data_IF_742067033833
#
_entry.id   IF_742067033833
#
_cell.length_a   1.000
_cell.length_b   1.000
_cell.length_c   1.000
_cell.angle_alpha   90.00
_cell.angle_beta   90.00
_cell.angle_gamma   90.00
#
_symmetry.space_group_name_H-M   'P 1'
#
loop_
_entity.id
_entity.type
_entity.pdbx_description
1 polymer ?
#
# COMPACT_ATOMS: atom_id res chain seq x y z
N UNK A 1 -7.31 12.38 30.38
CA UNK A 1 -6.59 12.02 28.96
C UNK A 1 -5.33 11.27 28.91
N UNK A 2 -5.37 9.94 29.16
CA UNK A 2 -4.04 9.06 28.32
C UNK A 2 -3.83 9.68 26.85
N UNK A 3 -2.72 10.45 26.87
CA UNK A 3 -2.11 9.84 25.51
C UNK A 3 -2.05 8.84 25.09
N UNK A 4 -2.23 7.91 24.46
CA UNK A 4 -1.74 6.40 23.86
C UNK A 4 0.04 7.25 23.26
N UNK A 5 0.70 6.80 23.92
CA UNK A 5 2.24 6.97 23.50
C UNK A 5 2.15 6.99 21.59
N UNK A 6 2.00 8.07 20.82
CA UNK A 6 2.06 7.81 19.36
C UNK A 6 2.97 6.54 19.33
N UNK A 7 2.44 6.08 18.15
CA UNK A 7 3.36 5.26 17.36
C UNK A 7 4.38 5.44 17.28
N UNK A 8 5.76 4.63 17.90
CA UNK A 8 7.16 5.61 17.15
C UNK A 8 7.80 5.22 15.58
N UNK A 9 7.24 6.07 14.69
CA UNK A 9 7.71 5.62 13.07
C UNK A 9 8.97 6.75 13.32
N UNK A 10 10.28 5.56 12.47
CA UNK A 10 11.53 5.59 12.25
C UNK A 10 11.84 6.52 11.28
N UNK A 11 10.66 6.84 10.31
CA UNK A 11 10.76 7.45 9.01
C UNK A 11 9.70 8.53 8.92
N UNK A 12 9.38 9.68 8.15
CA UNK A 12 9.02 10.98 8.07
C UNK A 12 8.94 11.80 7.14
N UNK A 13 8.73 12.86 6.33
CA UNK A 13 8.80 13.33 5.19
C UNK A 13 9.80 14.54 5.98
N UNK A 14 9.56 15.24 7.19
CA UNK A 14 9.75 16.16 7.68
C UNK A 14 11.82 15.50 7.99
N UNK A 15 11.94 14.38 9.02
CA UNK A 15 12.74 14.59 9.65
C UNK A 15 13.89 13.58 8.81
N UNK A 16 13.19 12.38 8.10
CA UNK A 16 14.11 11.74 7.76
C UNK A 16 12.92 10.44 6.99
N UNK A 17 12.95 11.68 5.51
CA UNK A 17 11.95 11.24 4.60
C UNK A 17 12.25 9.10 4.03
N UNK A 18 13.09 8.92 4.06
CA UNK A 18 13.76 7.82 3.95
C UNK A 18 13.88 7.49 1.94
N UNK A 19 14.20 6.17 2.40
CA UNK A 19 14.19 5.82 0.26
C UNK A 19 12.86 6.09 -0.49
N UNK A 20 11.58 5.98 0.35
CA UNK A 20 10.11 6.02 -0.02
C UNK A 20 9.99 7.63 -1.15
N UNK A 21 10.30 8.59 -0.47
CA UNK A 21 10.43 9.64 -0.84
C UNK A 21 10.94 10.26 -2.22
N UNK A 22 12.05 9.38 -2.57
CA UNK A 22 13.11 9.57 -3.66
C UNK A 22 12.86 8.60 -4.73
N UNK A 23 11.41 7.27 -4.81
CA UNK A 23 11.40 6.52 -5.35
C UNK A 23 10.09 7.17 -6.15
N UNK A 24 9.78 6.83 -7.57
CA UNK A 24 9.19 7.24 -8.63
C UNK A 24 7.74 7.32 -7.86
N UNK A 25 6.83 7.90 -8.08
CA UNK A 25 5.81 8.40 -7.65
C UNK A 25 5.44 8.67 -6.24
N UNK A 26 6.71 9.08 -4.95
CA UNK A 26 6.61 9.00 -3.96
C UNK A 26 5.92 8.37 -3.21
N UNK A 27 6.11 7.10 -2.70
CA UNK A 27 5.05 5.59 -1.95
C UNK A 27 4.90 6.67 -0.53
N UNK A 28 6.00 7.24 -0.24
CA UNK A 28 6.17 7.92 0.95
C UNK A 28 4.64 9.13 1.22
N UNK A 29 4.03 9.45 0.87
CA UNK A 29 3.03 10.71 0.27
C UNK A 29 1.90 10.04 0.51
N UNK A 30 1.38 8.34 1.03
CA UNK A 30 0.37 7.75 0.97
C UNK A 30 0.83 7.62 2.28
N UNK A 31 1.80 7.75 3.61
CA UNK A 31 1.28 7.64 4.42
C UNK A 31 1.25 8.79 5.31
N UNK A 32 0.54 9.09 6.46
CA UNK A 32 0.33 10.57 6.78
C UNK A 32 1.81 10.88 7.22
N UNK A 33 2.25 11.71 7.17
CA UNK A 33 2.82 12.77 7.28
C UNK A 33 4.60 11.89 6.67
N UNK A 34 4.28 10.70 5.61
CA UNK A 34 5.07 9.96 5.43
C UNK A 34 5.80 9.14 6.45
N UNK A 35 4.78 9.00 7.59
CA UNK A 35 5.81 8.16 8.59
C UNK A 35 5.13 6.56 8.59
N UNK A 36 6.21 5.76 8.33
CA UNK A 36 6.39 4.65 8.26
C UNK A 36 7.18 4.21 9.08
N UNK A 37 7.58 3.24 9.00
CA UNK A 37 8.55 1.96 9.53
C UNK A 37 9.25 0.56 8.53
N UNK A 38 10.51 0.78 8.60
CA UNK A 38 11.46 -0.42 7.52
C UNK A 38 11.15 -1.46 7.99
N UNK A 39 10.77 -2.83 8.08
CA UNK A 39 10.75 -3.51 8.28
C UNK A 39 11.73 -5.38 7.50
N UNK A 40 12.37 -6.33 7.86
CA UNK A 40 12.63 -6.96 6.95
C UNK A 40 11.48 -8.22 7.53
N UNK A 41 11.09 -9.11 6.83
CA UNK A 41 10.47 -10.42 7.21
C UNK A 41 10.83 -10.98 7.86
N UNK A 42 10.73 -11.86 8.78
CA UNK A 42 11.98 -12.58 9.53
C UNK A 42 11.30 -14.51 9.05
N UNK A 43 9.63 -14.57 8.69
CA UNK A 43 9.25 -15.38 7.93
C UNK A 43 8.72 -15.64 7.03
N UNK A 44 8.20 -16.57 5.90
CA UNK A 44 7.32 -16.16 4.70
C UNK A 44 4.99 -15.93 5.44
N UNK A 45 5.29 -14.69 5.03
CA UNK A 45 4.07 -13.92 5.19
C UNK A 45 3.20 -13.95 4.66
N UNK A 46 1.88 -14.07 4.73
CA UNK A 46 0.58 -14.11 3.85
C UNK A 46 -0.01 -12.74 3.86
N UNK A 47 0.19 -11.77 2.84
CA UNK A 47 -0.48 -10.06 3.06
C UNK A 47 -1.36 -10.90 2.17
N UNK A 48 -2.54 -9.27 2.17
CA UNK A 48 -3.71 -9.78 1.24
C UNK A 48 -3.80 -8.18 0.46
N UNK A 49 -4.70 -8.34 -0.89
CA UNK A 49 -4.51 -7.33 -1.91
C UNK A 49 -5.59 -7.26 -1.90
N UNK A 50 -6.33 -6.02 -2.09
CA UNK A 50 -7.71 -6.06 -2.79
C UNK A 50 -7.64 -5.05 -4.35
N UNK A 51 -8.19 -5.62 -5.25
CA UNK A 51 -7.79 -5.34 -6.49
C UNK A 51 -8.81 -6.15 -7.68
N UNK A 52 -8.07 -5.76 -8.78
CA UNK A 52 -8.73 -7.20 -9.73
C UNK A 52 -8.01 -8.29 -10.01
N UNK A 53 -8.28 -8.91 -10.74
CA UNK A 53 -7.87 -10.46 -10.85
C UNK A 53 -6.15 -10.00 -11.18
N UNK A 54 -5.20 -10.84 -11.10
CA UNK A 54 -3.99 -11.88 -11.87
C UNK A 54 -2.85 -11.88 -10.42
N UNK A 55 -1.68 -11.74 -10.42
CA UNK A 55 -0.58 -11.67 -9.93
C UNK A 55 0.73 -11.68 -10.59
N UNK A 56 1.61 -11.85 -10.18
CA UNK A 56 3.20 -11.36 -10.81
C UNK A 56 3.07 -11.62 -12.56
N UNK A 57 3.27 -10.49 -13.10
CA UNK A 57 3.98 -10.19 -14.47
C UNK A 57 5.17 -8.84 -14.96
N UNK A 58 6.27 -9.57 -15.71
CA UNK A 58 7.43 -9.19 -15.94
C UNK A 58 7.12 -8.24 -16.51
N UNK A 59 8.57 -7.72 -17.43
CA UNK A 59 8.35 -6.12 -18.28
C UNK A 59 7.49 -6.74 -19.68
N UNK A 60 7.19 -5.68 -20.15
CA UNK A 60 6.48 -5.92 -21.64
C UNK A 60 5.07 -5.77 -21.83
N UNK A 61 4.62 -5.66 -20.52
CA UNK A 61 3.01 -5.33 -20.51
C UNK A 61 2.28 -6.81 -20.83
N UNK A 62 0.73 -7.06 -20.60
CA UNK A 62 -0.09 -6.32 -19.85
C UNK A 62 -0.68 -7.18 -19.19
N UNK A 63 -0.68 -7.10 -17.54
CA UNK A 63 -1.47 -7.92 -16.71
C UNK A 63 -0.82 -7.92 -15.15
N UNK A 64 -0.23 -6.67 -15.34
CA UNK A 64 0.46 -6.34 -13.68
C UNK A 64 -0.50 -6.48 -12.66
N UNK A 65 -0.64 -7.49 -11.70
CA UNK A 65 -1.66 -7.76 -10.68
C UNK A 65 -1.13 -8.24 -9.80
N UNK A 66 -0.12 -8.19 -8.96
CA UNK A 66 0.61 -7.96 -7.41
C UNK A 66 0.38 -6.77 -7.02
N UNK A 67 0.50 -5.57 -8.03
CA UNK A 67 0.71 -4.26 -7.32
C UNK A 67 1.73 -4.09 -6.15
N UNK A 68 1.37 -2.87 -5.57
CA UNK A 68 2.70 -2.20 -4.59
C UNK A 68 2.30 -2.03 -3.09
N UNK A 69 0.39 -2.68 -2.81
CA UNK A 69 0.14 -1.92 -1.37
C UNK A 69 -0.68 -3.13 -1.06
N UNK A 70 -0.18 -3.40 0.24
CA UNK A 70 -1.17 -4.20 0.83
C UNK A 70 -1.59 -4.75 2.04
N UNK A 71 -2.03 -5.15 2.96
CA UNK A 71 -3.09 -5.02 4.25
C UNK A 71 -2.80 -6.50 4.86
N UNK A 72 -2.34 -6.77 6.41
CA UNK A 72 -2.51 -7.94 7.16
C UNK A 72 -3.48 -8.77 6.93
N UNK A 73 -4.56 -8.14 6.87
CA UNK A 73 -6.04 -8.66 6.92
C UNK A 73 -6.69 -8.48 5.44
N UNK A 74 -7.56 -9.98 5.24
CA UNK A 74 -8.67 -9.77 4.09
C UNK A 74 -9.38 -8.26 4.32
N UNK A 75 -9.20 -7.56 3.15
CA UNK A 75 -10.50 -6.82 2.84
C UNK A 75 -12.06 -7.20 3.28
N UNK A 76 -13.12 -6.70 4.33
CA UNK A 76 -14.35 -7.60 4.76
C UNK A 76 -15.57 -7.06 3.41
N UNK A 77 -14.98 -5.59 2.62
CA UNK A 77 -16.27 -5.26 1.49
C UNK A 77 -15.38 -4.16 0.91
N UNK A 78 -15.84 -4.46 -0.80
CA UNK A 78 -15.39 -3.18 -1.30
C UNK A 78 -15.32 -1.58 -0.91
N UNK A 79 -16.28 -1.54 0.00
CA UNK A 79 -16.71 -0.41 0.56
C UNK A 79 -15.48 -0.12 2.02
N UNK A 80 -15.41 -0.93 2.72
CA UNK A 80 -13.91 -0.59 3.49
C UNK A 80 -12.58 -0.51 2.80
N UNK A 81 -12.60 -0.99 1.28
CA UNK A 81 -11.24 -1.16 0.77
C UNK A 81 -10.93 0.88 0.45
N UNK A 82 -12.43 1.28 -0.28
CA UNK A 82 -12.66 2.78 -0.61
C UNK A 82 -12.27 3.59 0.65
N UNK A 83 -13.16 3.54 2.09
CA UNK A 83 -13.16 4.32 2.83
C UNK A 83 -11.56 4.04 4.02
N UNK A 84 -11.54 2.94 4.11
CA UNK A 84 -10.36 2.44 5.16
C UNK A 84 -8.86 2.47 4.56
N UNK A 85 -8.79 1.84 3.13
CA UNK A 85 -7.79 1.76 2.28
C UNK A 85 -7.53 2.87 1.44
N UNK A 86 -8.12 3.56 1.57
CA UNK A 86 -8.20 5.18 0.98
C UNK A 86 -8.20 5.11 -0.53
N UNK A 87 -8.73 3.79 -1.49
CA UNK A 87 -8.27 3.25 -2.63
C UNK A 87 -9.13 3.85 -3.34
N UNK A 88 -9.41 4.90 -4.18
CA UNK A 88 -10.24 5.70 -5.28
C UNK A 88 -10.47 4.81 -6.34
N UNK A 89 -12.06 4.73 -6.56
CA UNK A 89 -11.80 4.05 -8.02
C UNK A 89 -11.67 4.51 -8.97
N UNK A 90 -11.47 5.82 -9.67
CA UNK A 90 -10.88 6.56 -10.27
C UNK A 90 -9.75 7.57 -9.98
N UNK A 91 -8.53 7.80 -10.26
CA UNK A 91 -7.40 8.47 -9.88
C UNK A 91 -7.38 9.98 -10.70
N UNK A 92 -8.10 10.51 -10.97
CA UNK A 92 -7.77 11.99 -11.97
C UNK A 92 -6.95 13.41 -11.44
N UNK A 93 -6.36 13.73 -12.17
CA UNK A 93 -5.19 14.61 -11.70
C UNK A 93 -6.18 15.87 -11.70
N UNK A 94 -6.19 16.51 -10.51
CA UNK A 94 -6.94 17.41 -9.79
C UNK A 94 -6.80 18.62 -10.52
N UNK A 95 -5.33 19.21 -11.42
CA UNK A 95 -5.22 20.26 -12.33
C UNK A 95 -5.37 20.06 -13.65
N UNK A 96 -5.44 18.88 -14.63
CA UNK A 96 -5.86 18.61 -15.45
C UNK A 96 -7.52 18.61 -15.90
N UNK A 97 -7.69 17.61 -14.56
CA UNK A 97 -8.97 16.86 -15.13
C UNK A 97 -8.78 15.11 -15.41
N UNK A 98 -7.85 14.94 -16.12
CA UNK A 98 -7.56 13.71 -16.79
C UNK A 98 -7.46 12.53 -15.77
N UNK A 99 -8.51 11.52 -16.45
CA UNK A 99 -8.14 10.10 -15.67
C UNK A 99 -6.69 9.77 -15.91
N UNK A 100 -5.94 9.33 -14.89
CA UNK A 100 -4.46 9.08 -14.75
C UNK A 100 -4.53 7.45 -14.56
N UNK A 101 -5.55 7.00 -13.91
CA UNK A 101 -5.85 5.71 -13.17
C UNK A 101 -6.60 5.05 -12.94
N UNK A 102 -7.46 3.78 -12.82
CA UNK A 102 -8.46 3.38 -12.44
C UNK A 102 -8.17 2.23 -11.36
N UNK A 103 -8.44 2.04 -10.28
CA UNK A 103 -8.49 0.81 -9.42
C UNK A 103 -9.62 -0.03 -8.90
N UNK A 104 -10.19 -0.88 -10.01
CA UNK A 104 -11.19 -2.16 -10.14
C UNK A 104 -11.04 -3.16 -8.58
N UNK A 105 -12.08 -3.09 -8.04
CA UNK A 105 -11.89 -4.16 -6.85
C UNK A 105 -12.91 -5.30 -7.17
N UNK A 106 -12.25 -6.31 -7.58
CA UNK A 106 -13.30 -7.42 -7.63
C UNK A 106 -13.34 -8.64 -6.77
N UNK A 107 -11.60 -8.83 -5.75
CA UNK A 107 -11.83 -9.54 -5.18
C UNK A 107 -10.54 -9.02 -4.14
N UNK A 108 -10.35 -9.90 -3.26
CA UNK A 108 -9.28 -9.87 -2.35
C UNK A 108 -8.26 -11.03 -2.34
N UNK A 109 -7.00 -11.19 -2.35
CA UNK A 109 -5.82 -11.64 -2.92
C UNK A 109 -5.18 -11.72 -2.04
N UNK A 110 -4.70 -13.39 -0.99
CA UNK A 110 -3.52 -13.93 -0.16
C UNK A 110 -2.80 -14.25 -1.13
N UNK A 111 -1.31 -13.52 -1.07
CA UNK A 111 -0.14 -13.48 -1.49
C UNK A 111 0.99 -13.92 -0.27
N UNK A 112 1.31 -15.12 -0.74
CA UNK A 112 2.42 -15.26 0.16
C UNK A 112 3.54 -14.29 -0.36
N UNK A 113 4.49 -13.42 0.80
CA UNK A 113 5.55 -13.25 0.59
C UNK A 113 6.79 -13.56 1.19
N UNK A 114 7.93 -13.56 0.65
CA UNK A 114 8.86 -14.99 1.44
C UNK A 114 9.28 -14.26 2.23
N UNK A 115 10.30 -14.42 3.51
CA UNK A 115 11.14 -14.06 4.56
C UNK A 115 12.18 -13.55 3.68
N UNK A 116 12.84 -12.54 4.25
CA UNK A 116 14.12 -11.87 3.80
C UNK A 116 13.39 -10.40 3.12
N UNK A 117 11.89 -10.61 2.94
CA UNK A 117 11.45 -9.38 2.12
C UNK A 117 11.28 -7.96 2.87
N UNK A 118 12.45 -6.87 2.46
CA UNK A 118 11.56 -5.34 2.89
C UNK A 118 10.79 -5.23 2.78
N UNK A 119 9.23 -4.77 3.73
CA UNK A 119 8.59 -4.05 4.17
C UNK A 119 8.81 -2.48 4.41
N UNK A 120 7.20 -2.22 3.53
CA UNK A 120 7.72 -0.55 4.84
C UNK A 120 6.13 -0.50 4.90
N UNK A 121 5.57 -0.26 6.44
CA UNK A 121 4.44 -0.28 6.85
C UNK A 121 4.05 0.85 7.82
N UNK A 122 3.19 1.03 8.05
CA UNK A 122 2.29 2.48 8.09
C UNK A 122 1.05 2.75 7.97
N UNK A 123 0.59 3.66 8.34
CA UNK A 123 -0.99 3.67 8.80
C UNK A 123 -1.33 4.61 7.46
N UNK A 124 -2.38 4.49 6.70
CA UNK A 124 -3.12 4.72 5.60
C UNK A 124 -3.44 6.38 5.74
N UNK A 125 -2.72 6.68 4.52
CA UNK A 125 -2.89 8.57 4.39
C UNK A 125 -4.03 8.49 4.07
N UNK A 126 -4.75 10.27 4.01
CA UNK A 126 -6.03 10.42 3.66
C UNK A 126 -5.69 10.90 2.18
N UNK A 127 -6.43 10.63 1.52
CA UNK A 127 -6.62 10.70 -0.10
C UNK A 127 -7.90 11.42 -0.87
N UNK A 128 -8.75 12.32 0.48
CA UNK A 128 -9.64 13.31 0.13
C UNK A 128 -11.34 12.46 0.01
N UNK A 129 -12.43 13.27 0.11
CA UNK A 129 -13.57 13.11 0.21
C UNK A 129 -13.78 12.18 1.14
N UNK A 130 -14.52 10.83 0.94
CA UNK A 130 -14.64 9.26 1.77
C UNK A 130 -13.66 8.26 1.47
N UNK A 131 -12.34 9.38 1.32
CA UNK A 131 -11.33 8.01 1.04
C UNK A 131 -10.46 8.35 2.37
N UNK A 132 -10.95 7.64 3.53
CA UNK A 132 -10.49 8.46 4.64
C UNK A 132 -8.79 7.96 5.30
N UNK A 133 -8.32 7.01 5.39
CA UNK A 133 -7.52 6.01 5.78
C UNK A 133 -7.89 5.59 7.39
N UNK A 134 -6.52 6.61 8.29
CA UNK A 134 -6.82 6.28 9.20
C UNK A 134 -6.13 5.68 10.95
N UNK A 135 -5.59 5.82 12.24
CA UNK A 135 -5.28 5.59 12.72
C UNK A 135 -5.76 4.21 13.18
N UNK A 136 -6.69 3.33 13.20
CA UNK A 136 -6.50 1.80 12.66
C UNK A 136 -6.07 1.23 10.96
N UNK A 137 -5.87 1.86 10.66
CA UNK A 137 -5.57 1.32 8.94
C UNK A 137 -4.38 1.12 8.83
N UNK A 138 -3.20 -0.03 8.81
CA UNK A 138 -2.62 0.15 8.47
C UNK A 138 -2.04 -0.91 6.47
N UNK A 139 -1.50 0.08 6.19
CA UNK A 139 -0.77 -0.76 4.78
C UNK A 139 0.85 -0.94 4.61
N UNK A 140 0.86 -1.51 3.73
CA UNK A 140 2.44 -2.40 3.83
C UNK A 140 2.15 -2.20 2.30
N UNK A 141 3.91 -1.08 1.70
CA UNK A 141 4.12 -0.87 1.09
C UNK A 141 5.39 -1.89 0.26
N UNK A 142 5.63 -2.72 -0.85
CA UNK A 142 6.48 -3.36 -1.05
C UNK A 142 7.09 -2.97 -2.25
N UNK A 143 8.13 -2.55 -2.54
CA UNK A 143 8.95 -2.40 -3.86
C UNK A 143 9.30 -3.89 -5.24
N UNK A 144 8.35 -3.26 -5.87
CA UNK A 144 8.20 -4.19 -7.28
C UNK A 144 8.10 -5.51 -6.73
N UNK A 145 7.20 -5.64 -5.92
CA UNK A 145 7.12 -7.43 -5.85
C UNK A 145 7.16 -8.51 -6.21
N UNK A 146 6.83 -8.17 -7.60
CA UNK A 146 7.15 -9.38 -8.68
C UNK A 146 8.49 -9.44 -9.24
N UNK A 147 9.32 -8.75 -8.95
CA UNK A 147 10.64 -9.39 -9.13
C UNK A 147 11.47 -9.85 -7.66
N UNK A 148 10.71 -10.30 -6.65
CA UNK A 148 10.99 -11.28 -5.60
C UNK A 148 10.84 -12.54 -5.44
N UNK A 149 11.84 -13.28 -5.91
CA UNK A 149 11.92 -14.40 -6.18
C UNK A 149 10.94 -15.40 -4.83
N UNK A 150 9.91 -16.27 -5.21
CA UNK A 150 9.13 -16.92 -4.59
C UNK A 150 7.97 -16.28 -3.67
N UNK A 151 7.58 -15.40 -4.26
CA UNK A 151 6.57 -14.42 -3.95
C UNK A 151 5.36 -15.32 -4.83
N UNK A 152 4.06 -15.66 -4.31
CA UNK A 152 2.83 -17.23 -4.75
C UNK A 152 1.80 -16.11 -4.71
N UNK A 153 1.00 -15.90 -5.53
CA UNK A 153 -0.63 -15.43 -5.49
C UNK A 153 -1.52 -16.21 -5.09
#
# INVERSE_FOLDING_TARGET
MNLKSGAKYNHSMIENPGLLAEMRGNPASNFPAGKYNVKILDEDTTLYRSGKKGGLTIPGEEQNALGQWFTREAAESVAKVRIDSAVKAQWIDPKTGVLTGTSPIESTYAIKIPKGTTIYEGLVGYQGGHYLGGENCNQIFISEPWKINGVEP
#
